data_IF_047872433903
#
_entry.id   IF_047872433903
#
_cell.length_a   1.000
_cell.length_b   1.000
_cell.length_c   1.000
_cell.angle_alpha   90.00
_cell.angle_beta   90.00
_cell.angle_gamma   90.00
#
_symmetry.space_group_name_H-M   'P 1'
#
loop_
_entity.id
_entity.type
_entity.pdbx_description
1 polymer ?
#
# COMPACT_ATOMS: atom_id res chain seq x y z
N UNK A 1 14.24 3.28 -9.86
CA UNK A 1 13.81 3.14 -8.10
C UNK A 1 13.33 1.62 -7.91
N UNK A 2 12.28 1.04 -9.29
CA UNK A 2 11.66 -0.56 -9.24
C UNK A 2 12.58 -0.94 -9.06
N UNK A 3 13.63 -1.31 -10.19
CA UNK A 3 14.46 -2.77 -9.68
C UNK A 3 15.32 -2.91 -8.64
N UNK A 4 15.94 -1.90 -7.94
CA UNK A 4 16.56 -1.85 -7.01
C UNK A 4 15.91 -2.03 -5.24
N UNK A 5 14.43 -1.48 -5.43
CA UNK A 5 13.49 -2.11 -4.54
C UNK A 5 12.88 -3.43 -4.27
N UNK A 6 12.89 -4.38 -5.84
CA UNK A 6 13.16 -5.66 -6.02
C UNK A 6 13.89 -6.60 -5.57
N UNK A 7 15.07 -6.01 -5.83
CA UNK A 7 16.74 -6.73 -5.56
C UNK A 7 16.60 -6.64 -3.72
N UNK A 8 16.31 -5.11 -3.05
CA UNK A 8 15.96 -5.17 -1.61
C UNK A 8 15.16 -6.08 -1.21
N UNK A 9 14.24 -6.16 -1.85
CA UNK A 9 12.87 -7.40 -1.46
C UNK A 9 13.46 -8.55 -1.51
N UNK A 10 14.31 -9.14 -2.40
CA UNK A 10 14.70 -9.99 -2.55
C UNK A 10 16.21 -10.67 -1.87
N UNK A 11 16.57 -9.91 -1.29
CA UNK A 11 17.46 -10.01 -0.46
C UNK A 11 17.25 -10.00 1.12
N UNK A 12 15.99 -9.86 1.31
CA UNK A 12 15.33 -9.14 2.78
C UNK A 12 14.30 -10.92 2.86
N UNK A 13 13.99 -11.49 1.53
CA UNK A 13 13.16 -12.54 1.57
C UNK A 13 14.19 -13.42 1.48
N UNK A 14 15.55 -13.85 1.02
CA UNK A 14 16.13 -14.84 1.02
C UNK A 14 16.66 -14.83 2.90
N UNK A 15 17.05 -13.96 3.42
CA UNK A 15 16.96 -13.58 4.74
C UNK A 15 15.84 -13.94 5.83
N UNK A 16 14.99 -13.99 5.23
CA UNK A 16 13.87 -14.26 5.97
C UNK A 16 13.67 -15.91 6.19
N UNK A 17 14.13 -16.12 5.25
CA UNK A 17 13.95 -17.51 4.71
C UNK A 17 14.95 -18.49 5.25
N UNK A 18 15.96 -18.00 5.99
CA UNK A 18 17.36 -18.25 6.26
C UNK A 18 16.77 -18.40 7.91
N UNK A 19 16.27 -17.17 8.17
CA UNK A 19 15.92 -16.95 9.67
C UNK A 19 15.15 -18.18 10.33
N UNK A 20 13.89 -18.31 9.28
CA UNK A 20 13.03 -19.23 9.79
C UNK A 20 13.43 -20.70 9.47
N UNK A 21 14.22 -21.06 8.42
CA UNK A 21 14.59 -22.66 8.33
C UNK A 21 15.62 -22.64 9.80
N UNK A 22 16.43 -21.56 9.67
CA UNK A 22 17.26 -21.81 11.43
C UNK A 22 16.36 -22.01 12.95
N UNK A 23 15.43 -21.35 12.39
CA UNK A 23 15.33 -20.87 13.80
C UNK A 23 13.68 -21.88 14.28
N UNK A 24 13.51 -22.23 13.18
CA UNK A 24 12.46 -23.12 13.16
C UNK A 24 11.64 -24.19 14.45
N UNK A 25 12.58 -25.13 14.93
CA UNK A 25 12.88 -26.04 15.45
C UNK A 25 13.09 -25.35 17.21
N UNK A 26 13.51 -24.07 16.82
CA UNK A 26 14.11 -23.88 18.50
C UNK A 26 13.03 -22.51 18.55
N UNK A 27 12.11 -22.03 18.19
CA UNK A 27 10.81 -21.13 18.68
C UNK A 27 9.77 -22.79 19.27
N UNK A 28 9.33 -21.58 19.42
CA UNK A 28 8.02 -22.31 20.71
C UNK A 28 6.84 -21.92 20.10
N UNK A 29 6.39 -20.22 19.37
CA UNK A 29 5.56 -19.80 19.34
C UNK A 29 6.08 -19.38 17.86
N UNK A 30 4.53 -19.49 17.03
CA UNK A 30 4.26 -18.81 15.54
C UNK A 30 5.26 -17.22 15.39
N UNK A 31 4.84 -16.64 16.17
CA UNK A 31 4.64 -15.05 16.80
C UNK A 31 6.35 -14.78 16.39
N UNK A 32 7.18 -15.50 16.29
CA UNK A 32 8.59 -15.42 16.72
C UNK A 32 9.01 -15.24 15.19
N UNK A 33 8.51 -15.58 14.30
CA UNK A 33 8.64 -15.78 12.62
C UNK A 33 7.48 -14.53 12.00
N UNK A 34 6.81 -13.78 12.66
CA UNK A 34 5.38 -13.42 12.14
C UNK A 34 6.43 -11.98 11.50
N UNK A 35 7.43 -11.57 11.73
CA UNK A 35 8.33 -10.33 11.18
C UNK A 35 8.99 -10.81 9.67
N UNK A 36 9.73 -12.14 9.93
CA UNK A 36 10.22 -12.71 8.52
C UNK A 36 9.52 -13.04 7.45
N UNK A 37 7.91 -14.07 7.78
CA UNK A 37 6.65 -14.30 7.34
C UNK A 37 6.10 -12.97 6.99
N UNK A 38 5.78 -11.68 7.42
CA UNK A 38 5.64 -10.42 6.72
C UNK A 38 6.61 -9.96 5.38
N UNK A 39 7.79 -10.04 6.12
CA UNK A 39 9.10 -9.83 4.67
C UNK A 39 8.62 -10.77 3.53
N UNK A 40 8.69 -11.86 3.88
CA UNK A 40 8.39 -12.42 2.25
C UNK A 40 7.26 -12.43 1.93
N UNK A 41 5.71 -11.99 2.74
CA UNK A 41 5.22 -11.51 1.88
C UNK A 41 4.78 -10.45 1.17
N UNK A 42 5.39 -9.11 1.56
CA UNK A 42 5.93 -7.62 0.87
C UNK A 42 6.82 -7.82 0.14
N UNK A 43 8.02 -8.95 -0.04
CA UNK A 43 8.62 -8.63 -1.36
C UNK A 43 8.00 -9.55 -2.11
N UNK A 44 7.09 -10.51 -2.37
CA UNK A 44 5.95 -11.11 -3.35
C UNK A 44 5.08 -9.90 -3.72
N UNK A 45 4.89 -9.06 -2.85
CA UNK A 45 4.29 -7.90 -3.38
C UNK A 45 4.90 -6.63 -4.29
N UNK A 46 6.03 -6.45 -3.53
CA UNK A 46 6.79 -5.76 -4.18
C UNK A 46 7.60 -6.36 -5.79
N UNK A 47 7.59 -7.52 -5.51
CA UNK A 47 8.27 -8.34 -6.95
C UNK A 47 7.12 -7.90 -8.28
N UNK A 48 5.78 -8.53 -7.80
CA UNK A 48 4.59 -8.31 -8.49
C UNK A 48 4.17 -6.78 -9.03
N UNK A 49 4.34 -5.88 -7.66
CA UNK A 49 4.07 -4.44 -8.15
C UNK A 49 5.22 -3.92 -9.12
N UNK A 50 6.44 -4.33 -8.97
CA UNK A 50 7.40 -4.13 -10.09
C UNK A 50 7.28 -4.60 -11.54
N UNK A 51 6.76 -5.68 -11.75
CA UNK A 51 6.23 -6.02 -12.97
C UNK A 51 5.27 -5.60 -13.29
N UNK A 52 4.03 -5.54 -13.05
CA UNK A 52 2.81 -4.55 -12.64
C UNK A 52 3.37 -2.93 -13.33
N UNK A 53 4.48 -2.27 -12.95
CA UNK A 53 4.77 -1.24 -13.21
C UNK A 53 5.35 -1.08 -14.07
N UNK A 54 6.27 -1.32 -14.47
CA UNK A 54 7.12 -1.80 -15.64
C UNK A 54 6.28 -2.69 -16.99
N UNK A 55 4.53 -3.11 -16.82
CA UNK A 55 4.49 -3.66 -18.07
C UNK A 55 3.50 -2.17 -18.19
N UNK A 56 3.26 -1.28 -17.40
CA UNK A 56 2.93 -0.23 -17.81
C UNK A 56 3.79 0.75 -18.28
N UNK A 57 4.77 1.11 -18.87
CA UNK A 57 5.98 1.97 -19.41
C UNK A 57 6.14 1.15 -20.02
N UNK A 58 6.51 2.40 -21.25
CA UNK A 58 6.20 2.16 -22.50
C UNK A 58 6.77 1.12 -23.63
N UNK A 59 6.64 0.41 -24.69
CA UNK A 59 6.94 -0.49 -25.54
C UNK A 59 8.54 -0.44 -25.80
N UNK A 60 9.22 0.95 -25.97
CA UNK A 60 10.46 0.75 -25.89
C UNK A 60 11.41 0.14 -24.64
N UNK A 61 10.73 -0.08 -23.39
CA UNK A 61 11.71 -0.49 -22.37
C UNK A 61 10.74 -2.10 -22.33
N UNK A 62 10.34 -2.51 -22.79
CA UNK A 62 9.59 -4.20 -22.23
C UNK A 62 10.51 -5.38 -23.57
N UNK A 63 10.59 -5.02 -24.05
CA UNK A 63 11.95 -6.06 -25.17
C UNK A 63 13.22 -6.18 -24.90
N UNK A 64 13.58 -5.61 -23.78
CA UNK A 64 14.56 -6.25 -22.93
C UNK A 64 14.28 -7.72 -22.76
N UNK A 65 14.61 -8.85 -23.52
CA UNK A 65 14.45 -10.45 -23.64
C UNK A 65 15.14 -10.67 -21.59
N UNK A 66 16.17 -10.20 -21.76
CA UNK A 66 16.84 -10.41 -20.07
C UNK A 66 16.03 -9.87 -18.89
N UNK A 67 15.26 -8.75 -19.18
CA UNK A 67 14.29 -8.07 -17.87
C UNK A 67 13.48 -8.94 -17.41
N UNK A 68 12.86 -9.55 -18.99
CA UNK A 68 11.75 -10.05 -18.95
C UNK A 68 11.75 -11.60 -17.90
N UNK A 69 12.87 -12.14 -18.72
CA UNK A 69 13.44 -13.51 -18.42
C UNK A 69 13.58 -13.21 -16.40
N UNK A 70 14.43 -12.40 -15.96
CA UNK A 70 14.75 -12.04 -15.04
C UNK A 70 13.26 -12.00 -13.98
N UNK A 71 12.41 -11.05 -14.34
CA UNK A 71 11.28 -10.94 -13.56
C UNK A 71 10.27 -12.42 -13.23
N UNK A 72 10.25 -12.85 -14.26
CA UNK A 72 9.59 -14.28 -14.53
C UNK A 72 10.34 -15.27 -13.38
N UNK A 73 11.63 -15.37 -13.28
CA UNK A 73 12.93 -16.41 -12.53
C UNK A 73 12.50 -15.60 -10.44
N UNK A 74 12.72 -14.29 -10.77
CA UNK A 74 12.45 -14.02 -9.65
C UNK A 74 11.09 -14.17 -8.84
N UNK A 75 9.92 -14.22 -9.58
CA UNK A 75 8.81 -14.41 -9.07
C UNK A 75 8.57 -15.72 -8.58
N UNK A 76 9.07 -16.95 -9.58
CA UNK A 76 9.32 -17.91 -9.83
C UNK A 76 9.83 -18.76 -8.47
N UNK A 77 11.13 -18.10 -8.11
CA UNK A 77 11.98 -18.13 -6.42
C UNK A 77 11.04 -17.79 -5.82
N UNK A 78 10.45 -16.63 -5.49
CA UNK A 78 9.46 -16.13 -4.83
C UNK A 78 8.49 -17.43 -4.04
N UNK A 79 7.95 -17.44 -5.48
CA UNK A 79 6.75 -18.39 -4.82
C UNK A 79 7.18 -19.86 -4.39
N UNK A 80 8.34 -20.19 -5.14
CA UNK A 80 8.92 -21.80 -4.27
C UNK A 80 9.37 -21.35 -3.01
N UNK A 81 10.38 -19.97 -2.66
CA UNK A 81 10.49 -20.22 -1.11
C UNK A 81 9.59 -20.13 -0.09
N UNK A 82 7.85 -18.97 -0.56
CA UNK A 82 6.86 -19.05 0.21
C UNK A 82 6.72 -20.35 -0.06
N UNK A 83 6.55 -21.12 -1.31
CA UNK A 83 5.67 -22.23 -0.71
C UNK A 83 6.63 -23.15 0.24
N UNK A 84 8.05 -23.34 0.48
CA UNK A 84 9.08 -23.70 1.33
C UNK A 84 8.54 -23.33 2.76
N UNK A 85 8.66 -22.33 2.99
CA UNK A 85 8.14 -21.85 4.10
C UNK A 85 7.18 -21.90 4.73
N UNK A 86 5.91 -22.39 4.02
CA UNK A 86 4.52 -22.96 3.72
C UNK A 86 4.62 -24.13 4.63
N UNK A 87 5.01 -24.73 4.00
CA UNK A 87 5.35 -26.43 4.44
C UNK A 87 6.31 -26.64 5.42
N UNK A 88 7.07 -25.92 5.33
CA UNK A 88 8.11 -25.74 6.78
C UNK A 88 7.32 -25.58 8.62
N UNK A 89 6.34 -24.60 8.37
CA UNK A 89 5.85 -23.63 9.17
C UNK A 89 4.30 -24.41 9.93
N UNK A 90 3.61 -25.33 8.04
CA UNK A 90 2.79 -26.50 8.55
C UNK A 90 3.03 -27.73 9.39
N UNK A 91 4.15 -28.08 8.80
CA UNK A 91 4.65 -29.61 9.50
C UNK A 91 5.25 -29.01 11.27
N UNK A 92 5.59 -27.97 11.25
CA UNK A 92 5.85 -27.81 13.29
C UNK A 92 4.89 -26.85 13.55
N UNK A 93 3.53 -26.38 13.06
CA UNK A 93 2.66 -26.21 13.87
C UNK A 93 1.42 -26.42 13.48
N UNK A 94 1.30 -27.39 12.88
CA UNK A 94 -0.16 -27.87 12.25
C UNK A 94 -0.55 -27.81 11.06
N UNK A 95 -1.02 -28.23 10.52
CA UNK A 95 -1.81 -28.37 8.82
C UNK A 95 -2.54 -26.81 9.35
N UNK A 96 -2.52 -26.18 8.27
CA UNK A 96 -3.14 -24.56 8.06
C UNK A 96 -2.88 -23.51 8.74
N UNK A 97 -1.35 -23.66 9.38
CA UNK A 97 -1.10 -22.75 10.52
C UNK A 97 -1.20 -21.86 9.25
N UNK A 98 0.31 -21.67 8.84
CA UNK A 98 0.44 -21.07 7.34
C UNK A 98 -0.72 -20.32 6.48
N UNK A 99 -1.64 -20.82 6.24
CA UNK A 99 -2.44 -20.70 5.66
C UNK A 99 -3.76 -19.42 6.53
N UNK A 100 -3.61 -19.50 7.79
CA UNK A 100 -4.75 -19.13 8.57
C UNK A 100 -3.26 -17.18 9.05
N UNK A 101 -2.25 -17.48 8.77
CA UNK A 101 -1.53 -16.11 8.90
C UNK A 101 -1.38 -15.52 8.04
N UNK A 102 -1.65 -16.21 6.65
CA UNK A 102 -1.77 -15.60 5.49
C UNK A 102 -3.59 -15.09 5.49
N UNK A 103 -4.51 -15.54 5.28
CA UNK A 103 -6.18 -15.13 5.31
C UNK A 103 -5.92 -13.81 6.48
N UNK A 104 -5.28 -13.97 7.32
CA UNK A 104 -5.85 -12.93 8.92
C UNK A 104 -5.03 -11.50 8.44
N UNK A 105 -3.26 -11.83 7.83
CA UNK A 105 -3.32 -10.61 7.41
C UNK A 105 -3.40 -9.93 6.16
N UNK A 106 -4.57 -10.83 5.26
CA UNK A 106 -5.15 -10.10 4.34
C UNK A 106 -6.45 -9.98 4.64
N UNK A 107 -7.01 -10.16 5.29
CA UNK A 107 -8.31 -9.12 6.44
C UNK A 107 -7.59 -8.04 6.46
N UNK A 108 -6.66 -8.35 7.79
CA UNK A 108 -6.35 -6.54 8.71
C UNK A 108 -5.79 -6.15 7.46
N UNK A 109 -5.03 -6.02 6.15
CA UNK A 109 -4.48 -5.60 4.97
C UNK A 109 -6.27 -4.83 4.52
N UNK A 110 -6.73 -5.46 4.18
CA UNK A 110 -8.10 -5.50 3.65
C UNK A 110 -8.86 -4.37 4.47
N UNK A 111 -8.74 -4.43 5.49
CA UNK A 111 -9.77 -3.31 6.60
C UNK A 111 -8.86 -2.16 6.74
N UNK A 112 -8.00 -2.37 6.82
CA UNK A 112 -6.67 -0.42 6.59
C UNK A 112 -6.74 -0.41 5.17
N UNK A 113 -7.44 -0.85 4.06
CA UNK A 113 -7.65 -0.71 2.53
C UNK A 113 -8.66 0.48 2.97
N UNK A 114 -9.88 -0.40 3.68
CA UNK A 114 -11.10 -0.04 3.37
C UNK A 114 -11.38 1.39 4.42
N UNK A 115 -10.67 1.14 5.55
CA UNK A 115 -10.52 2.55 6.39
C UNK A 115 -9.69 3.79 5.90
N UNK A 116 -8.87 3.64 4.63
CA UNK A 116 -8.09 4.34 4.31
C UNK A 116 -8.83 5.15 2.98
N UNK A 117 -9.94 3.94 2.56
CA UNK A 117 -10.98 4.98 1.27
C UNK A 117 -12.08 5.37 2.04
N UNK A 118 -12.33 5.00 3.50
CA UNK A 118 -13.41 6.01 4.01
C UNK A 118 -12.99 7.45 4.18
N UNK A 119 -11.81 7.01 5.10
CA UNK A 119 -11.16 8.48 5.61
C UNK A 119 -11.10 9.62 4.30
N UNK A 120 -10.10 8.87 3.39
CA UNK A 120 -9.95 9.87 1.91
C UNK A 120 -11.52 10.01 1.42
N UNK A 121 -12.91 9.96 1.49
CA UNK A 121 -14.06 10.04 1.17
C UNK A 121 -14.46 11.06 1.91
N UNK A 122 -14.34 11.22 3.31
CA UNK A 122 -14.70 12.23 4.74
C UNK A 122 -13.85 12.93 4.01
N UNK A 123 -12.53 13.37 4.05
CA UNK A 123 -11.71 14.21 3.53
C UNK A 123 -11.87 15.27 2.62
N UNK A 124 -12.71 14.41 1.54
CA UNK A 124 -13.02 14.99 -0.17
C UNK A 124 -14.24 15.84 0.61
N UNK A 125 -15.51 15.22 1.12
CA UNK A 125 -16.54 15.62 1.57
C UNK A 125 -16.36 17.24 2.52
N UNK A 126 -15.42 16.98 3.32
CA UNK A 126 -15.69 18.03 4.32
C UNK A 126 -14.60 19.08 3.40
N UNK A 127 -13.65 18.96 2.26
CA UNK A 127 -13.34 19.79 1.39
C UNK A 127 -14.13 20.67 0.87
N UNK A 128 -14.98 20.11 -0.07
CA UNK A 128 -16.03 20.31 -0.40
C UNK A 128 -17.36 21.41 0.27
N UNK A 129 -18.14 20.92 1.63
CA UNK A 129 -18.39 21.60 2.24
C UNK A 129 -17.87 22.75 2.61
N UNK A 130 -16.42 23.08 3.27
CA UNK A 130 -15.62 24.15 3.46
C UNK A 130 -15.95 25.04 2.20
N UNK A 131 -15.31 24.23 1.16
CA UNK A 131 -15.32 25.29 -0.19
C UNK A 131 -16.60 25.98 -0.34
N UNK A 132 -17.90 25.51 0.16
CA UNK A 132 -19.41 26.05 -0.15
C UNK A 132 -19.74 26.91 0.86
N UNK A 133 -19.42 26.98 2.18
CA UNK A 133 -19.22 27.78 3.46
C UNK A 133 -18.15 28.81 2.88
N UNK A 134 -17.24 28.83 2.48
CA UNK A 134 -16.45 29.57 2.06
C UNK A 134 -17.01 30.83 0.95
N UNK A 135 -17.46 29.63 0.23
CA UNK A 135 -18.49 30.53 -1.31
C UNK A 135 -19.39 31.59 -0.83
N UNK A 136 -20.61 31.41 0.06
CA UNK A 136 -21.57 31.37 0.70
C UNK A 136 -20.81 32.83 1.81
N UNK A 137 -20.39 33.09 2.74
CA UNK A 137 -19.57 33.50 3.18
C UNK A 137 -18.57 34.98 2.31
N UNK A 138 -17.78 34.51 1.05
CA UNK A 138 -17.40 36.02 0.15
C UNK A 138 -18.61 36.42 -0.43
N UNK A 139 -19.88 35.89 -0.87
CA UNK A 139 -21.30 36.78 -1.25
C UNK A 139 -21.53 37.53 -0.50
N UNK A 140 -21.79 36.73 0.78
CA UNK A 140 -22.60 37.80 1.53
C UNK A 140 -21.36 39.17 1.92
N UNK A 141 -20.48 38.96 1.99
CA UNK A 141 -19.46 40.10 2.24
C UNK A 141 -19.76 40.77 1.28
N UNK A 142 -19.55 40.21 0.15
CA UNK A 142 -19.34 40.79 -1.13
C UNK A 142 -20.81 42.00 -1.32
N UNK A 143 -22.16 41.27 -1.17
CA UNK A 143 -23.60 42.09 -1.17
C UNK A 143 -23.38 43.44 0.09
N UNK A 144 -22.73 42.98 1.05
CA UNK A 144 -22.89 43.82 2.49
C UNK A 144 -21.84 44.79 2.08
N UNK A 145 -20.46 44.53 1.37
CA UNK A 145 -19.71 45.75 0.93
C UNK A 145 -20.48 46.79 0.38
N UNK A 146 -20.88 46.19 -1.16
CA UNK A 146 -21.64 46.67 -1.61
C UNK A 146 -22.68 47.62 -1.74
N UNK A 147 -23.85 47.40 -0.27
CA UNK A 147 -24.61 48.04 0.04
C UNK A 147 -24.27 49.32 0.90
N UNK A 148 -22.95 48.67 1.96
CA UNK A 148 -23.02 49.96 2.43
C UNK A 148 -22.37 51.21 1.60
N UNK A 149 -21.25 50.66 0.52
CA UNK A 149 -20.98 51.95 -0.47
C UNK A 149 -22.09 52.33 -0.83
N UNK A 150 -23.25 51.65 -1.44
CA UNK A 150 -24.10 52.50 -2.07
C UNK A 150 -24.79 53.51 -1.15
N UNK A 151 -24.72 53.18 0.19
CA UNK A 151 -25.46 53.65 1.33
C UNK A 151 -24.21 55.07 1.86
N UNK A 152 -23.26 54.93 1.79
CA UNK A 152 -21.91 56.08 1.62
C UNK A 152 -21.79 56.98 0.94
N UNK A 153 -22.12 56.78 -0.41
CA UNK A 153 -22.41 57.45 -1.60
C UNK A 153 -23.78 58.26 -1.24
N UNK A 154 -25.17 57.65 -1.44
CA UNK A 154 -26.10 58.45 -1.00
C UNK A 154 -25.89 59.42 0.19
N UNK A 155 -25.36 58.98 1.31
CA UNK A 155 -25.47 59.87 2.57
C UNK A 155 -24.20 61.27 2.26
N UNK A 156 -23.19 61.46 0.77
CA UNK A 156 -22.66 62.60 0.93
C UNK A 156 -23.41 63.44 -0.41
N UNK A 157 -24.10 62.63 -0.99
CA UNK A 157 -25.19 63.09 -1.77
C UNK A 157 -26.33 64.15 -1.48
N UNK A 158 -26.79 63.88 -0.24
CA UNK A 158 -27.42 65.08 0.73
C UNK A 158 -27.20 66.04 1.35
#
# INVERSE_FOLDING_TARGET
>A
MVVAEVLTGLALLNKSVDFIKTNLNTARDISAFAESIGNILDAEDQIQKGRSKKAKMGIADQFGLKTVASEIIDAKIAAEKRYEISVAVDMRFGNGTWKSIVDERARRLQEAKEQAKERARIAKQKQEEIMEVVGIVLVILAVCGLGMLLFYILSKTW
#
